data_IF_281105645970
#
_entry.id   IF_281105645970
#
_cell.length_a   1.000
_cell.length_b   1.000
_cell.length_c   1.000
_cell.angle_alpha   90.00
_cell.angle_beta   90.00
_cell.angle_gamma   90.00
#
_symmetry.space_group_name_H-M   'P 1'
#
loop_
_entity.id
_entity.type
_entity.pdbx_description
1 polymer ?
#
# COMPACT_ATOMS: atom_id res chain seq x y z
N UNK A 1 -13.76 8.14 2.51
CA UNK A 1 -12.21 8.16 1.95
C UNK A 1 -13.08 8.29 0.38
N UNK A 2 -12.53 9.90 -0.52
CA UNK A 2 -12.97 9.95 -1.25
C UNK A 2 -12.26 10.15 -2.44
N UNK A 3 -12.94 9.61 -3.39
CA UNK A 3 -11.73 8.79 -5.07
C UNK A 3 -11.22 9.79 -5.25
N UNK A 4 -11.94 11.48 -5.66
CA UNK A 4 -10.97 12.27 -5.96
C UNK A 4 -9.62 12.14 -5.01
N UNK A 5 -9.52 12.62 -3.95
CA UNK A 5 -8.07 12.38 -2.97
C UNK A 5 -7.15 11.14 -3.13
N UNK A 6 -8.11 10.09 -3.69
CA UNK A 6 -7.45 8.94 -3.66
C UNK A 6 -6.34 8.55 -4.81
N UNK A 7 -6.90 9.21 -5.92
CA UNK A 7 -6.44 9.25 -7.34
C UNK A 7 -5.19 10.48 -7.03
N UNK A 8 -5.27 11.34 -6.76
CA UNK A 8 -3.95 12.54 -6.46
C UNK A 8 -3.21 11.35 -5.54
N UNK A 9 -3.40 11.30 -4.09
CA UNK A 9 -2.58 10.58 -3.45
C UNK A 9 -2.18 9.14 -4.26
N UNK A 10 -2.70 8.21 -5.27
CA UNK A 10 -1.78 7.55 -6.05
C UNK A 10 -0.85 7.76 -6.79
N UNK A 11 -1.07 9.32 -7.20
CA UNK A 11 0.29 10.06 -7.94
C UNK A 11 1.61 10.62 -7.37
N UNK A 12 1.29 10.41 -5.90
CA UNK A 12 2.51 10.42 -5.11
C UNK A 12 3.44 9.20 -5.28
N UNK A 13 3.10 7.92 -5.79
CA UNK A 13 3.63 6.74 -6.09
C UNK A 13 4.14 6.55 -7.33
N UNK A 14 3.82 7.86 -8.36
CA UNK A 14 3.98 7.47 -9.68
C UNK A 14 5.48 7.02 -10.36
N UNK A 15 6.62 7.62 -8.85
CA UNK A 15 8.16 7.81 -9.42
C UNK A 15 8.55 6.52 -8.65
N UNK A 16 7.62 5.31 -8.12
CA UNK A 16 7.85 3.96 -8.00
C UNK A 16 7.68 3.11 -9.05
N UNK A 17 8.95 3.12 -10.20
CA UNK A 17 8.35 2.25 -10.88
C UNK A 17 8.17 0.70 -11.03
N UNK A 18 8.96 0.32 -9.70
CA UNK A 18 8.52 -0.84 -9.13
C UNK A 18 7.30 -1.72 -8.77
N UNK A 19 6.60 -0.34 -8.56
CA UNK A 19 5.41 -0.75 -7.46
C UNK A 19 4.29 -0.33 -8.88
N UNK A 20 3.54 -1.32 -9.62
CA UNK A 20 2.53 -1.45 -10.10
C UNK A 20 1.68 -0.58 -9.94
N UNK A 21 1.10 -1.60 -8.73
CA UNK A 21 -0.37 -0.62 -8.36
C UNK A 21 -0.80 -0.88 -6.88
N UNK A 22 -1.33 0.20 -6.17
CA UNK A 22 -1.93 0.02 -4.71
C UNK A 22 -3.78 -0.17 -4.92
N UNK A 23 -4.29 -0.66 -4.10
CA UNK A 23 -5.47 -0.79 -3.94
C UNK A 23 -5.71 -0.68 -1.92
N UNK A 24 -6.51 0.64 -1.59
CA UNK A 24 -6.76 1.20 -0.66
C UNK A 24 -8.46 0.92 -0.29
N UNK A 25 -8.66 0.07 0.80
CA UNK A 25 -10.27 0.05 0.82
C UNK A 25 -10.26 -0.09 2.64
N UNK A 26 -11.58 1.20 2.50
CA UNK A 26 -12.17 1.27 4.45
C UNK A 26 -12.57 -0.80 4.91
N UNK A 27 -12.24 -0.79 5.60
CA UNK A 27 -12.68 -2.05 6.65
C UNK A 27 -13.95 -1.24 7.65
N UNK A 28 -13.42 -0.20 8.50
CA UNK A 28 -14.43 0.02 9.40
C UNK A 28 -14.42 1.79 9.59
N UNK A 29 -14.67 2.76 10.31
CA UNK A 29 -14.63 3.80 10.04
C UNK A 29 -13.27 4.25 10.91
N UNK A 30 -12.46 3.62 11.58
CA UNK A 30 -11.17 3.91 12.08
C UNK A 30 -9.69 2.92 11.73
N UNK A 31 -10.34 1.92 10.79
CA UNK A 31 -9.42 0.84 10.10
C UNK A 31 -9.65 0.88 8.50
N UNK A 32 -8.21 0.75 7.76
CA UNK A 32 -8.22 1.04 6.13
C UNK A 32 -7.05 0.23 6.45
N UNK A 33 -7.46 -0.62 5.13
CA UNK A 33 -6.59 -1.78 4.23
C UNK A 33 -5.65 -0.90 3.03
N UNK A 34 -4.51 -1.54 2.83
CA UNK A 34 -3.97 -1.69 1.43
C UNK A 34 -3.68 -2.40 0.71
N UNK A 35 -3.30 -3.25 -0.52
CA UNK A 35 -2.76 -3.99 -1.33
C UNK A 35 -1.87 -3.58 -2.03
N UNK A 36 -0.58 -3.83 -1.43
CA UNK A 36 0.48 -3.44 -2.67
C UNK A 36 0.66 -4.23 -3.66
N UNK A 37 1.04 -3.78 -4.87
CA UNK A 37 1.31 -4.63 -6.17
C UNK A 37 2.87 -4.55 -6.69
N UNK A 38 3.67 -5.22 -6.94
CA UNK A 38 5.02 -4.74 -7.28
C UNK A 38 4.91 -5.98 -8.45
N UNK A 39 5.86 -5.40 -9.38
CA UNK A 39 6.65 -6.04 -10.48
C UNK A 39 6.91 -7.27 -10.35
N UNK A 40 7.84 -7.70 -9.56
CA UNK A 40 8.07 -9.19 -9.33
C UNK A 40 8.82 -9.25 -7.91
N UNK A 41 9.42 -9.91 -7.03
CA UNK A 41 9.60 -9.96 -5.76
C UNK A 41 10.58 -9.71 -5.26
N UNK A 42 12.08 -9.45 -6.05
CA UNK A 42 13.04 -8.35 -6.08
C UNK A 42 12.55 -6.54 -5.94
N UNK A 43 11.71 -6.71 -6.53
CA UNK A 43 11.17 -4.80 -6.42
C UNK A 43 10.64 -4.53 -5.38
N UNK A 44 9.78 -5.94 -4.48
CA UNK A 44 9.18 -5.82 -3.86
C UNK A 44 10.25 -5.86 -2.61
N UNK A 45 11.10 -6.57 -2.64
CA UNK A 45 12.39 -6.69 -1.41
C UNK A 45 13.13 -5.12 -1.48
N UNK A 46 13.57 -4.49 -2.44
CA UNK A 46 13.93 -3.36 -2.75
C UNK A 46 13.06 -2.16 -2.47
N UNK A 47 11.77 -2.40 -2.28
CA UNK A 47 10.87 -1.73 -1.80
C UNK A 47 10.50 -1.44 -0.14
N UNK A 48 11.20 -2.87 0.61
CA UNK A 48 10.94 -2.67 1.66
C UNK A 48 10.94 -1.70 3.00
N UNK A 49 12.22 -1.07 2.66
CA UNK A 49 12.98 -0.11 3.85
C UNK A 49 12.08 1.45 3.89
N UNK A 50 11.79 1.80 2.66
CA UNK A 50 10.75 2.63 2.07
C UNK A 50 9.56 2.33 2.98
N UNK A 51 8.68 1.31 2.95
CA UNK A 51 7.79 1.18 3.30
C UNK A 51 7.70 1.25 4.96
N UNK A 52 8.96 0.89 5.07
CA UNK A 52 8.98 0.70 6.78
C UNK A 52 9.26 2.10 7.36
N UNK A 53 10.20 3.17 6.89
CA UNK A 53 10.22 4.26 6.89
C UNK A 53 8.74 5.56 7.05
N UNK A 54 8.05 5.09 5.67
CA UNK A 54 6.83 5.53 5.41
C UNK A 54 5.95 5.10 6.95
N UNK A 55 5.48 3.90 7.42
CA UNK A 55 5.39 3.22 8.79
C UNK A 55 5.78 4.03 9.81
N UNK A 56 6.58 3.69 10.37
CA UNK A 56 7.48 4.60 11.58
C UNK A 56 7.35 5.85 11.20
N UNK A 57 6.77 7.03 10.11
CA UNK A 57 6.64 8.10 9.76
C UNK A 57 4.99 8.04 10.50
N UNK A 58 4.47 7.47 9.50
CA UNK A 58 2.74 7.81 9.76
C UNK A 58 2.81 7.37 11.48
N UNK A 59 3.19 6.61 12.27
CA UNK A 59 2.81 6.44 13.78
C UNK A 59 3.30 7.36 14.50
N UNK A 60 4.00 8.36 13.76
CA UNK A 60 4.78 9.01 15.00
C UNK A 60 4.06 10.48 14.94
N UNK A 61 3.32 10.89 13.02
CA UNK A 61 3.37 12.03 12.69
C UNK A 61 1.51 12.14 13.07
N UNK A 62 0.83 10.44 12.84
CA UNK A 62 -0.63 10.73 12.65
C UNK A 62 -1.30 9.69 13.44
N UNK A 63 -0.35 8.82 14.32
CA UNK A 63 -0.93 8.16 14.74
C UNK A 63 -1.17 6.51 14.27
N UNK A 64 -1.19 6.63 12.99
CA UNK A 64 -1.72 5.47 12.65
C UNK A 64 -0.92 4.59 12.45
N UNK A 65 -1.22 3.17 13.28
CA UNK A 65 -0.45 2.15 13.58
C UNK A 65 -1.03 0.85 13.00
N UNK A 66 -0.05 0.13 12.00
CA UNK A 66 -0.40 -0.58 12.05
C UNK A 66 -0.59 -2.19 12.49
N UNK A 67 -2.10 -2.88 12.47
CA UNK A 67 -2.64 -3.59 13.11
C UNK A 67 -2.09 -5.31 12.50
N UNK A 68 -1.79 -5.17 11.65
CA UNK A 68 -1.69 -6.31 10.28
C UNK A 68 -1.06 -6.54 9.30
N UNK A 69 0.15 -7.14 8.78
CA UNK A 69 0.73 -6.95 7.61
C UNK A 69 0.74 -8.89 6.90
N UNK A 70 0.76 -9.20 6.21
CA UNK A 70 0.69 -10.06 5.77
C UNK A 70 1.74 -9.94 3.73
N UNK A 71 2.60 -10.78 3.50
CA UNK A 71 3.53 -10.51 2.06
C UNK A 71 3.38 -12.21 1.66
N UNK A 72 3.14 -12.16 0.74
CA UNK A 72 3.27 -13.19 -0.26
C UNK A 72 3.15 -12.99 -1.44
N UNK A 73 3.28 -13.86 -2.52
CA UNK A 73 3.50 -13.88 -4.06
C UNK A 73 1.44 -14.20 -4.21
N UNK A 74 0.28 -13.54 -5.12
CA UNK A 74 -0.53 -13.17 -5.30
C UNK A 74 -0.63 -13.73 -6.83
N UNK A 75 -2.24 -15.04 -6.36
CA UNK A 75 -2.69 -15.10 -7.78
C UNK A 75 -3.88 -14.53 -8.00
N UNK A 76 -3.91 -14.00 -8.94
CA UNK A 76 -5.41 -13.37 -9.23
C UNK A 76 -6.23 -14.63 -9.59
N UNK A 77 -6.80 -15.07 -9.27
CA UNK A 77 -8.64 -16.03 -9.97
C UNK A 77 -9.60 -14.82 -10.12
N UNK A 78 -9.75 -14.83 -11.54
CA UNK A 78 -10.64 -13.88 -12.01
C UNK A 78 -11.42 -14.70 -12.45
N UNK A 79 -12.71 -14.60 -11.56
CA UNK A 79 -13.78 -15.34 -11.82
C UNK A 79 -14.68 -14.87 -12.88
N UNK A 80 -15.56 -15.74 -14.22
CA UNK A 80 -15.83 -15.31 -15.27
C UNK A 80 -17.24 -15.21 -14.58
#
# INVERSE_FOLDING_TARGET
>A
MNKAEMATFQQTFSDNPDLLNIYWFEIDPTTHGSVSIFRDKAAYEAGLPRQQANRERTSTESGIRMTHEAHGACFAILRS
#
